data_IF_447265341780
#
_entry.id   IF_447265341780
#
_cell.length_a   1.000
_cell.length_b   1.000
_cell.length_c   1.000
_cell.angle_alpha   90.00
_cell.angle_beta   90.00
_cell.angle_gamma   90.00
#
_symmetry.space_group_name_H-M   'P 1'
#
loop_
_entity.id
_entity.type
_entity.pdbx_description
1 polymer ?
#
# COMPACT_ATOMS: atom_id res chain seq x y z
N UNK A 1 11.13 -22.80 11.47
CA UNK A 1 11.23 -21.40 11.37
C UNK A 1 10.27 -21.49 12.72
N UNK A 2 10.38 -20.34 13.22
CA UNK A 2 9.61 -20.39 14.79
C UNK A 2 8.98 -18.53 14.33
N UNK A 3 7.51 -18.39 15.51
CA UNK A 3 7.03 -17.18 15.08
C UNK A 3 8.18 -15.94 16.16
N UNK A 4 9.01 -16.16 16.63
CA UNK A 4 9.55 -14.95 17.27
C UNK A 4 10.83 -14.49 15.76
N UNK A 5 10.95 -15.69 15.26
CA UNK A 5 12.06 -15.23 13.94
C UNK A 5 11.26 -14.87 13.13
N UNK A 6 9.96 -14.83 12.89
CA UNK A 6 9.13 -13.98 12.05
C UNK A 6 8.96 -12.60 12.49
N UNK A 7 9.04 -12.42 13.82
CA UNK A 7 8.82 -11.39 14.54
C UNK A 7 9.44 -10.24 13.79
N UNK A 8 10.89 -10.96 14.35
CA UNK A 8 12.35 -10.32 14.11
C UNK A 8 12.45 -9.99 12.71
N UNK A 9 12.16 -10.86 11.92
CA UNK A 9 12.28 -10.46 10.28
C UNK A 9 11.55 -9.44 10.16
N UNK A 10 10.32 -9.48 10.40
CA UNK A 10 8.81 -8.35 10.11
C UNK A 10 9.91 -6.91 10.56
N UNK A 11 10.37 -6.81 12.02
CA UNK A 11 10.67 -5.86 12.76
C UNK A 11 12.21 -5.14 11.18
N UNK A 12 12.88 -6.40 11.25
CA UNK A 12 14.15 -5.72 9.93
C UNK A 12 13.52 -4.88 8.83
N UNK A 13 12.16 -5.79 8.08
CA UNK A 13 11.94 -4.91 6.78
C UNK A 13 11.16 -3.71 7.00
N UNK A 14 10.47 -3.28 8.43
CA UNK A 14 9.76 -2.28 8.62
C UNK A 14 10.77 -1.26 8.88
N UNK A 15 11.56 -1.21 9.84
CA UNK A 15 12.51 -0.26 10.02
C UNK A 15 13.68 -0.14 9.17
N UNK A 16 14.32 -1.32 8.33
CA UNK A 16 14.94 -1.26 7.33
C UNK A 16 16.60 -1.05 8.03
N UNK A 17 16.77 -1.15 8.84
CA UNK A 17 17.95 -1.57 10.34
C UNK A 17 17.49 -2.82 11.55
N UNK A 18 18.80 -3.43 11.31
CA UNK A 18 18.60 -4.31 12.36
C UNK A 18 19.15 -3.60 13.73
N UNK A 19 19.32 -2.62 13.83
CA UNK A 19 19.70 -1.96 15.19
C UNK A 19 18.05 -1.07 15.47
N UNK A 20 17.67 -0.82 14.53
CA UNK A 20 16.12 -0.44 15.10
C UNK A 20 15.26 -1.26 15.38
N UNK A 21 15.48 -2.29 14.56
CA UNK A 21 14.26 -3.44 14.50
C UNK A 21 14.92 -4.09 16.26
N UNK A 22 16.17 -4.45 16.51
CA UNK A 22 16.37 -5.25 17.76
C UNK A 22 15.65 -3.49 18.80
N UNK A 23 15.99 -2.40 19.35
CA UNK A 23 15.19 -1.44 20.13
C UNK A 23 13.67 -1.85 20.17
N UNK A 24 12.84 -2.07 18.58
CA UNK A 24 11.31 -2.16 18.98
C UNK A 24 11.19 -3.41 19.49
N UNK A 25 11.77 -4.54 19.41
CA UNK A 25 11.70 -5.98 19.57
C UNK A 25 12.20 -6.11 20.92
N UNK A 26 12.76 -5.36 21.93
CA UNK A 26 13.50 -5.49 22.73
C UNK A 26 14.48 -6.48 23.35
N UNK A 27 15.40 -6.53 21.77
CA UNK A 27 16.23 -7.45 21.82
C UNK A 27 17.67 -6.31 21.21
N UNK A 28 18.72 -7.88 21.74
CA UNK A 28 19.70 -7.47 21.02
C UNK A 28 20.53 -7.48 19.60
N UNK A 29 20.93 -6.51 18.89
CA UNK A 29 21.15 -5.89 17.39
C UNK A 29 21.68 -7.71 16.84
N UNK A 30 22.86 -8.30 17.88
CA UNK A 30 23.33 -9.88 17.62
C UNK A 30 22.18 -10.93 17.20
N UNK A 31 21.25 -10.66 18.75
CA UNK A 31 20.06 -11.52 18.50
C UNK A 31 19.06 -11.76 17.28
N UNK A 32 18.64 -10.44 16.88
CA UNK A 32 17.80 -9.94 15.96
C UNK A 32 18.72 -10.53 14.33
N UNK A 33 20.04 -10.43 14.52
CA UNK A 33 20.74 -10.73 13.18
C UNK A 33 21.38 -12.37 13.10
N UNK A 34 21.18 -12.89 14.11
CA UNK A 34 20.83 -14.77 14.11
C UNK A 34 19.87 -15.39 14.25
N UNK A 35 18.72 -14.78 14.42
CA UNK A 35 17.24 -15.05 14.38
C UNK A 35 17.17 -15.17 12.87
N UNK A 36 16.80 -13.86 12.46
CA UNK A 36 17.05 -13.64 10.69
C UNK A 36 17.89 -15.05 9.84
N UNK A 37 19.03 -14.69 10.30
CA UNK A 37 20.15 -16.23 9.63
C UNK A 37 19.42 -17.21 9.83
N UNK A 38 19.22 -17.42 11.20
CA UNK A 38 18.32 -19.30 11.13
C UNK A 38 17.22 -19.11 10.41
N UNK A 39 16.59 -18.25 9.94
CA UNK A 39 15.32 -18.43 9.48
C UNK A 39 15.37 -18.96 7.99
N UNK A 40 16.22 -17.96 7.20
CA UNK A 40 16.83 -18.24 5.92
C UNK A 40 17.57 -19.43 5.80
N UNK A 41 18.52 -20.02 6.92
CA UNK A 41 18.73 -21.54 6.72
C UNK A 41 17.58 -22.57 7.41
N UNK A 42 16.71 -22.14 8.01
CA UNK A 42 15.16 -23.16 8.65
C UNK A 42 14.49 -23.09 6.82
N UNK A 43 14.56 -21.88 5.88
CA UNK A 43 14.28 -22.30 4.60
C UNK A 43 14.80 -22.41 4.00
N UNK A 44 15.88 -22.46 3.73
CA UNK A 44 16.85 -22.57 2.69
C UNK A 44 16.97 -21.54 1.69
N UNK A 45 16.32 -19.81 2.07
CA UNK A 45 16.41 -19.14 0.72
C UNK A 45 16.84 -17.87 1.60
N UNK A 46 17.89 -16.91 0.78
CA UNK A 46 18.23 -16.06 1.50
C UNK A 46 16.71 -14.78 1.05
N UNK A 47 16.52 -14.25 2.43
CA UNK A 47 15.75 -13.24 2.29
C UNK A 47 15.33 -11.63 1.91
N UNK A 48 16.92 -11.85 2.61
CA UNK A 48 17.35 -9.91 3.13
C UNK A 48 18.38 -9.83 2.24
N UNK A 49 18.56 -9.08 1.16
CA UNK A 49 19.77 -8.64 0.14
C UNK A 49 20.60 -8.06 0.70
N UNK A 50 21.82 -8.49 1.31
CA UNK A 50 22.77 -7.45 2.14
C UNK A 50 23.90 -6.86 1.15
N UNK A 51 23.66 -6.89 -0.21
CA UNK A 51 24.49 -6.31 -0.84
C UNK A 51 25.06 -4.61 -0.69
N UNK A 52 24.25 -3.73 -0.30
CA UNK A 52 24.33 -3.01 0.15
C UNK A 52 24.10 -2.68 1.33
N UNK A 53 25.53 -2.00 2.12
CA UNK A 53 26.02 -1.63 3.71
C UNK A 53 24.69 -0.84 4.54
N UNK A 54 24.09 -0.05 3.77
CA UNK A 54 23.00 0.46 4.59
C UNK A 54 21.46 0.41 4.09
N UNK A 55 21.02 -0.29 3.84
CA UNK A 55 20.00 -0.74 3.30
C UNK A 55 19.94 -1.94 2.91
N UNK A 56 18.77 -2.79 3.74
CA UNK A 56 18.01 -4.20 3.83
C UNK A 56 17.33 -4.11 2.86
N UNK A 57 17.21 -4.57 1.15
CA UNK A 57 16.26 -4.96 0.39
C UNK A 57 15.62 -6.51 0.60
N UNK A 58 14.21 -6.48 0.31
CA UNK A 58 13.57 -7.57 0.41
C UNK A 58 14.51 -8.50 -0.99
N UNK A 59 14.55 -9.78 -1.04
CA UNK A 59 14.33 -10.91 -1.74
C UNK A 59 13.01 -11.03 -2.72
N UNK A 60 12.95 -11.61 -3.51
CA UNK A 60 11.41 -11.66 -4.18
C UNK A 60 10.78 -13.14 -3.13
N UNK A 61 11.32 -14.11 -2.37
CA UNK A 61 11.18 -15.17 -1.52
C UNK A 61 10.82 -14.28 -0.04
N UNK A 62 11.91 -12.92 0.35
CA UNK A 62 11.28 -12.03 1.43
C UNK A 62 10.27 -11.25 1.43
N UNK A 63 9.79 -10.75 -0.05
CA UNK A 63 9.14 -10.28 -0.08
C UNK A 63 7.23 -11.09 0.11
N UNK A 64 7.30 -12.39 -0.51
CA UNK A 64 6.54 -13.16 -0.18
C UNK A 64 6.35 -13.54 1.61
N UNK A 65 7.56 -14.09 1.73
CA UNK A 65 7.43 -14.51 3.49
C UNK A 65 6.87 -13.30 4.29
N UNK A 66 7.30 -12.00 3.85
CA UNK A 66 6.87 -10.71 4.67
C UNK A 66 5.31 -10.63 4.90
N UNK A 67 4.69 -11.01 3.55
CA UNK A 67 3.31 -10.77 3.90
C UNK A 67 2.63 -11.68 4.79
N UNK A 68 3.03 -12.53 4.10
CA UNK A 68 2.52 -13.86 5.17
C UNK A 68 2.75 -14.06 6.83
N UNK A 69 4.26 -13.84 7.08
CA UNK A 69 4.56 -13.53 8.57
C UNK A 69 3.66 -12.44 8.83
N UNK A 70 3.78 -11.20 8.33
CA UNK A 70 2.99 -10.47 9.09
C UNK A 70 1.58 -10.65 9.45
N UNK A 71 0.55 -11.20 8.52
CA UNK A 71 -0.48 -11.77 8.83
C UNK A 71 -0.15 -12.87 9.63
N UNK A 72 -0.25 -13.35 9.77
CA UNK A 72 0.38 -14.83 10.89
C UNK A 72 0.92 -14.23 12.45
N UNK A 73 1.68 -12.96 12.59
CA UNK A 73 1.83 -11.69 13.71
C UNK A 73 0.23 -11.48 13.90
N UNK A 74 -0.04 -10.54 13.20
CA UNK A 74 -1.70 -9.95 13.07
C UNK A 74 -2.31 -11.03 13.73
N UNK A 75 -2.89 -12.55 13.33
CA UNK A 75 -3.68 -13.40 13.73
C UNK A 75 -3.41 -13.46 15.34
N UNK A 76 -1.93 -13.84 15.49
CA UNK A 76 -1.83 -14.33 17.04
C UNK A 76 -2.24 -13.55 17.95
N UNK A 77 -1.95 -11.98 17.40
CA UNK A 77 -1.55 -10.49 18.21
C UNK A 77 -3.72 -10.37 18.53
N UNK A 78 -4.47 -10.74 17.34
CA UNK A 78 -5.96 -11.07 17.77
C UNK A 78 -6.74 -11.74 18.47
N UNK A 79 -5.90 -13.42 18.45
CA UNK A 79 -6.41 -14.41 19.21
C UNK A 79 -5.70 -13.88 20.63
N UNK A 80 -4.79 -13.07 21.16
CA UNK A 80 -4.00 -13.23 22.25
C UNK A 80 -5.02 -11.50 22.99
N UNK A 81 -5.62 -11.25 22.16
CA UNK A 81 -6.65 -9.74 22.65
C UNK A 81 -7.56 -10.68 22.95
N UNK A 82 -8.11 -11.36 22.26
CA UNK A 82 -9.86 -12.12 22.46
C UNK A 82 -9.85 -12.48 23.68
N UNK A 83 -8.58 -13.45 23.77
CA UNK A 83 -8.59 -14.44 24.97
C UNK A 83 -7.93 -13.34 26.38
N UNK A 84 -7.47 -12.38 26.40
CA UNK A 84 -7.41 -11.50 27.31
C UNK A 84 -8.46 -10.28 28.09
N UNK A 85 -9.75 -11.12 27.22
CA UNK A 85 -11.37 -9.76 26.89
C UNK A 85 -10.77 -8.58 26.67
N UNK A 86 -10.26 -8.43 25.57
CA UNK A 86 -9.73 -7.27 25.11
C UNK A 86 -10.20 -6.76 23.59
N UNK A 87 -11.35 -6.07 23.28
CA UNK A 87 -11.81 -5.65 22.23
C UNK A 87 -10.84 -5.80 20.81
N UNK A 88 -10.99 -6.84 20.19
CA UNK A 88 -10.29 -6.93 18.52
C UNK A 88 -9.64 -6.00 18.09
N UNK A 89 -8.81 -5.63 18.47
CA UNK A 89 -8.14 -4.83 17.72
C UNK A 89 -6.31 -4.76 17.18
N UNK A 90 -6.26 -4.11 16.14
CA UNK A 90 -4.74 -4.29 15.93
C UNK A 90 -4.14 -3.47 16.23
N UNK A 91 -2.76 -3.56 16.73
CA UNK A 91 -2.14 -2.94 17.89
C UNK A 91 -0.74 -1.83 17.10
N UNK A 92 0.08 -1.13 16.62
CA UNK A 92 0.70 -0.47 16.61
C UNK A 92 0.70 0.97 15.66
N UNK A 93 1.63 1.54 14.55
CA UNK A 93 1.36 2.78 14.13
C UNK A 93 0.36 2.51 12.37
N UNK A 94 0.02 3.14 12.40
CA UNK A 94 -0.95 4.06 11.15
C UNK A 94 -0.30 5.35 10.29
N UNK A 95 0.50 5.38 9.83
CA UNK A 95 0.47 6.97 9.22
C UNK A 95 -0.14 7.53 7.80
N UNK A 96 -0.81 8.20 7.44
CA UNK A 96 -1.40 8.43 6.53
C UNK A 96 -0.84 9.82 5.64
N UNK A 97 -0.51 10.20 4.63
CA UNK A 97 -0.61 10.71 4.01
C UNK A 97 -2.04 11.47 3.19
N UNK A 98 -2.36 12.65 3.09
CA UNK A 98 -3.73 13.47 2.88
C UNK A 98 -2.88 14.59 1.13
N UNK A 99 -3.43 14.41 0.48
CA UNK A 99 -3.43 15.61 -0.40
C UNK A 99 -4.71 15.90 -1.38
N UNK A 100 -4.89 16.91 -1.26
CA UNK A 100 -6.33 18.08 -1.93
C UNK A 100 -7.23 17.76 -0.90
N UNK A 101 -8.47 18.48 -1.78
CA UNK A 101 -9.85 18.68 -0.68
C UNK A 101 -10.49 17.68 -0.94
N UNK A 102 -11.13 16.29 -1.64
CA UNK A 102 -11.44 15.28 -1.79
C UNK A 102 -10.91 14.41 -0.76
N UNK A 103 -9.66 14.10 -0.51
CA UNK A 103 -8.45 13.15 0.80
C UNK A 103 -9.07 13.83 1.83
N UNK A 104 -9.03 14.86 2.10
CA UNK A 104 -9.26 15.97 3.42
C UNK A 104 -10.88 15.83 3.63
N UNK A 105 -11.49 15.79 2.99
CA UNK A 105 -13.30 15.19 3.16
C UNK A 105 -12.97 13.56 3.76
N UNK A 106 -12.55 12.58 3.24
CA UNK A 106 -12.78 11.33 3.19
C UNK A 106 -12.35 10.68 4.09
N UNK A 107 -10.95 11.01 4.15
CA UNK A 107 -9.68 10.07 4.96
C UNK A 107 -10.43 10.74 6.78
N UNK A 108 -10.46 11.79 7.06
CA UNK A 108 -11.09 11.96 8.76
C UNK A 108 -12.07 10.65 8.97
N UNK A 109 -13.27 10.53 7.88
CA UNK A 109 -14.24 9.26 8.44
C UNK A 109 -13.80 7.86 8.23
N UNK A 110 -12.82 7.48 7.36
CA UNK A 110 -12.03 6.73 7.39
C UNK A 110 -11.76 6.18 8.24
N UNK A 111 -10.95 7.18 9.18
CA UNK A 111 -9.86 6.95 10.04
C UNK A 111 -10.29 7.27 11.34
N UNK A 112 -11.47 7.93 11.70
CA UNK A 112 -12.49 7.60 12.96
C UNK A 112 -13.10 6.12 13.01
N UNK A 113 -14.02 5.50 12.13
CA UNK A 113 -14.14 4.82 11.81
C UNK A 113 -13.16 2.96 12.35
N UNK A 114 -12.31 3.87 11.37
CA UNK A 114 -11.12 2.30 12.09
C UNK A 114 -10.74 3.05 13.46
N UNK A 115 -10.08 4.01 14.30
CA UNK A 115 -10.01 4.24 15.12
C UNK A 115 -10.99 3.45 16.38
N UNK A 116 -12.39 3.57 15.97
CA UNK A 116 -13.45 2.70 16.80
C UNK A 116 -13.42 1.42 17.31
N UNK A 117 -12.91 0.78 15.73
CA UNK A 117 -12.96 -0.59 15.81
C UNK A 117 -11.34 -1.42 16.19
N UNK A 118 -10.18 -0.39 16.21
CA UNK A 118 -8.81 -0.58 16.77
C UNK A 118 -8.76 0.44 17.18
N UNK A 119 -8.65 0.68 18.72
CA UNK A 119 -8.55 1.61 19.92
C UNK A 119 -6.90 1.86 19.99
N UNK A 120 -6.53 0.87 19.64
CA UNK A 120 -4.75 0.55 20.03
C UNK A 120 -3.69 0.94 18.82
N UNK A 121 -4.56 1.19 17.54
CA UNK A 121 -3.34 1.45 16.77
C UNK A 121 -3.38 2.84 16.55
N UNK A 122 -2.05 3.50 16.87
CA UNK A 122 -1.71 5.02 16.69
C UNK A 122 -1.70 5.65 15.38
N UNK A 123 -3.13 6.45 15.49
CA UNK A 123 -3.46 6.74 13.51
C UNK A 123 -3.05 8.62 13.20
N UNK A 124 -1.52 8.76 12.70
CA UNK A 124 -1.33 9.87 12.22
C UNK A 124 -1.82 10.24 11.06
N UNK A 125 -2.04 11.44 10.64
CA UNK A 125 -2.26 12.28 9.58
C UNK A 125 -1.25 13.66 9.11
N UNK A 126 -0.34 13.20 8.23
CA UNK A 126 -0.02 14.62 7.66
C UNK A 126 -0.53 15.18 6.62
N UNK A 127 -0.91 16.27 6.23
CA UNK A 127 -1.32 16.97 4.89
C UNK A 127 -0.19 17.76 3.79
N UNK A 128 0.45 17.16 2.86
CA UNK A 128 1.45 17.65 1.83
C UNK A 128 0.85 17.26 0.41
N UNK A 129 2.05 18.43 -0.30
CA UNK A 129 1.87 17.99 -1.90
C UNK A 129 1.71 16.45 -2.05
N UNK A 130 1.98 16.06 -2.89
CA UNK A 130 1.67 15.01 -3.46
C UNK A 130 3.13 14.57 -4.19
N UNK A 131 3.94 15.28 -4.81
CA UNK A 131 5.50 14.69 -4.19
C UNK A 131 6.14 14.70 -3.04
N UNK A 132 5.90 15.59 -2.03
CA UNK A 132 6.29 15.13 -0.71
C UNK A 132 5.83 13.69 -0.39
N UNK A 133 4.49 13.33 -0.54
CA UNK A 133 3.82 12.12 0.36
C UNK A 133 4.73 10.97 -0.78
N UNK A 134 4.86 10.83 -2.22
CA UNK A 134 5.44 9.42 -2.29
C UNK A 134 7.00 9.14 -2.24
N UNK A 135 7.59 10.66 -2.22
CA UNK A 135 8.59 10.19 -1.29
C UNK A 135 8.95 10.08 0.02
N UNK A 136 7.71 10.36 1.14
CA UNK A 136 7.48 10.10 2.35
C UNK A 136 6.67 8.52 2.23
N UNK A 137 6.52 7.88 1.20
CA UNK A 137 5.70 6.63 1.34
C UNK A 137 7.16 5.80 0.76
N UNK A 138 8.19 6.25 0.06
CA UNK A 138 8.80 5.53 -0.58
C UNK A 138 10.36 5.26 0.69
N UNK A 139 10.56 6.36 1.08
CA UNK A 139 11.12 6.54 2.64
C UNK A 139 10.51 6.22 3.32
N UNK A 140 9.35 5.12 3.82
CA UNK A 140 8.49 4.61 4.89
C UNK A 140 8.64 5.30 6.41
N UNK A 141 8.24 6.59 5.75
CA UNK A 141 7.85 7.94 6.94
C UNK A 141 6.36 7.59 6.92
N UNK A 142 5.34 7.79 5.59
CA UNK A 142 4.21 7.03 5.87
C UNK A 142 3.62 6.02 5.20
N UNK A 143 3.22 5.01 5.83
CA UNK A 143 2.64 4.03 5.20
C UNK A 143 1.67 3.82 4.08
N UNK A 144 0.75 4.84 3.97
CA UNK A 144 -0.27 5.12 2.76
C UNK A 144 -0.78 6.25 2.68
N UNK A 145 -1.19 6.68 1.14
CA UNK A 145 -1.48 8.13 1.08
C UNK A 145 -2.63 8.15 0.20
N UNK A 146 -3.36 9.27 0.55
CA UNK A 146 -4.43 9.19 -0.48
C UNK A 146 -4.54 10.81 -0.81
N UNK A 147 -4.38 10.91 -2.20
CA UNK A 147 -4.33 11.84 -3.72
C UNK A 147 -6.01 12.19 -4.03
N UNK A 148 -5.75 13.46 -3.95
CA UNK A 148 -7.33 13.75 -4.89
C UNK A 148 -7.34 13.61 -6.56
N UNK A 149 -6.12 13.62 -7.21
CA UNK A 149 -6.01 13.68 -8.61
C UNK A 149 -4.65 12.25 -8.62
N UNK A 150 -5.17 11.98 -9.76
CA UNK A 150 -4.01 10.83 -10.35
C UNK A 150 -2.62 11.39 -10.38
N UNK A 151 -1.93 10.68 -9.35
CA UNK A 151 -0.55 10.94 -9.87
C UNK A 151 0.20 10.78 -10.89
N UNK A 152 -0.57 10.63 -11.73
CA UNK A 152 0.49 10.29 -13.54
C UNK A 152 1.30 11.19 -14.03
N UNK A 153 1.63 12.38 -13.07
CA UNK A 153 2.21 13.49 -13.52
C UNK A 153 3.71 13.70 -12.79
N UNK A 154 3.39 12.72 -11.49
CA UNK A 154 5.02 12.38 -10.38
C UNK A 154 5.13 11.16 -11.40
N UNK A 155 6.58 11.11 -11.04
CA UNK A 155 7.26 9.77 -11.45
C UNK A 155 7.11 9.24 -10.23
N UNK A 156 6.47 8.48 -10.08
CA UNK A 156 5.62 7.19 -9.05
C UNK A 156 6.92 6.01 -9.15
N UNK A 157 7.40 5.41 -8.49
CA UNK A 157 8.25 4.52 -8.07
C UNK A 157 7.49 3.16 -8.80
N UNK A 158 8.09 2.59 -8.84
CA UNK A 158 7.28 1.22 -9.89
C UNK A 158 6.89 0.35 -8.85
N UNK A 159 7.50 1.02 -6.81
CA UNK A 159 7.38 0.17 -6.14
C UNK A 159 5.84 0.51 -5.40
N UNK A 160 4.93 0.98 -5.98
CA UNK A 160 3.64 1.35 -5.31
C UNK A 160 2.77 0.64 -5.99
N UNK A 161 1.18 0.72 -5.85
CA UNK A 161 -0.24 0.13 -6.10
C UNK A 161 -0.55 1.50 -5.87
N UNK A 162 -1.07 2.09 -7.11
CA UNK A 162 -2.53 2.94 -7.13
C UNK A 162 -3.90 2.08 -7.60
N UNK A 163 -4.53 2.76 -6.07
CA UNK A 163 -6.20 2.33 -6.51
C UNK A 163 -7.08 3.80 -6.29
N UNK A 164 -7.63 3.44 -7.82
CA UNK A 164 -8.80 4.61 -7.62
C UNK A 164 -10.11 4.07 -6.75
N UNK A 165 -10.79 4.84 -6.01
CA UNK A 165 -11.60 5.08 -4.62
C UNK A 165 -12.90 5.81 -5.56
N UNK A 166 -13.11 5.43 -6.39
CA UNK A 166 -14.38 5.95 -7.35
C UNK A 166 -15.82 6.03 -6.66
N UNK A 167 -15.85 4.71 -5.64
CA UNK A 167 -16.89 4.69 -5.06
C UNK A 167 -17.14 6.03 -4.02
N UNK A 168 -16.68 6.68 -3.80
CA UNK A 168 -16.79 7.48 -2.69
C UNK A 168 -16.86 9.57 -3.81
N UNK A 169 -16.60 9.53 -4.51
CA UNK A 169 -16.45 10.87 -5.47
C UNK A 169 -17.82 11.16 -6.61
N UNK A 170 -18.32 11.69 -5.72
CA UNK A 170 -19.42 12.38 -6.98
C UNK A 170 -18.90 13.64 -7.41
N UNK A 171 -17.79 13.94 -8.21
CA UNK A 171 -17.32 14.54 -9.33
C UNK A 171 -15.82 14.59 -8.91
N UNK A 172 -15.52 14.01 -8.59
CA UNK A 172 -13.62 14.57 -8.22
C UNK A 172 -13.12 12.77 -8.05
N UNK A 173 -12.23 12.96 -7.86
CA UNK A 173 -10.91 11.20 -8.07
C UNK A 173 -10.48 11.47 -6.67
N UNK A 174 -10.25 10.03 -6.24
CA UNK A 174 -9.85 9.89 -4.94
C UNK A 174 -9.19 8.68 -5.05
N UNK A 175 -7.71 8.77 -5.13
CA UNK A 175 -6.47 7.54 -4.78
C UNK A 175 -5.88 7.12 -4.06
N UNK A 176 -5.85 6.15 -3.11
CA UNK A 176 -5.12 5.51 -2.78
C UNK A 176 -3.64 5.05 -2.66
N UNK A 177 -2.90 5.36 -2.90
CA UNK A 177 -1.29 5.04 -2.84
C UNK A 177 -0.68 4.25 -1.44
N UNK A 178 -0.15 3.10 -1.88
CA UNK A 178 0.14 2.21 -0.87
C UNK A 178 1.34 1.13 -1.74
N UNK A 179 2.86 0.92 -0.60
CA UNK A 179 3.62 -0.24 -1.05
C UNK A 179 3.19 -1.06 -1.73
N UNK A 180 3.28 -1.37 -2.79
CA UNK A 180 3.39 -2.94 -3.18
C UNK A 180 3.72 -4.30 -2.40
N UNK A 181 4.44 -4.11 -1.20
CA UNK A 181 5.20 -5.20 -0.48
C UNK A 181 5.59 -4.07 0.59
N UNK A 182 5.59 -5.17 1.86
CA UNK A 182 5.93 -4.33 2.91
C UNK A 182 5.02 -3.53 3.59
N UNK A 183 3.70 -3.84 3.89
CA UNK A 183 2.20 -3.38 4.66
C UNK A 183 2.30 -4.38 6.01
N UNK A 184 1.86 -2.89 6.95
CA UNK A 184 2.04 -3.42 8.20
C UNK A 184 0.76 -3.99 7.92
N UNK A 185 -0.03 -5.07 9.17
CA UNK A 185 -0.86 -5.62 9.70
C UNK A 185 -2.24 -4.57 9.65
N UNK A 186 -1.93 -3.20 10.46
CA UNK A 186 -2.66 -2.20 10.25
C UNK A 186 -3.11 -1.97 8.89
N UNK A 187 -2.30 -1.79 7.72
CA UNK A 187 -2.66 -1.28 6.55
C UNK A 187 -3.32 -1.70 5.99
N UNK A 188 -2.74 -3.24 5.78
CA UNK A 188 -4.01 -4.13 5.75
C UNK A 188 -5.40 -4.16 5.73
N UNK A 189 -5.40 -4.55 7.02
CA UNK A 189 -6.76 -3.87 7.88
C UNK A 189 -7.61 -2.69 7.41
N UNK A 190 -6.92 -1.77 7.33
CA UNK A 190 -7.12 -0.41 6.73
C UNK A 190 -8.11 -0.19 5.81
N UNK A 191 -6.84 -0.40 4.94
CA UNK A 191 -7.71 -0.74 3.15
C UNK A 191 -8.32 -1.83 2.74
N UNK A 192 -8.62 -3.31 3.60
CA UNK A 192 -9.71 -4.22 3.52
C UNK A 192 -10.85 -3.15 3.68
N UNK A 193 -11.11 -2.77 4.90
CA UNK A 193 -12.01 -1.73 5.90
C UNK A 193 -12.76 -0.49 4.63
N UNK A 194 -11.85 -0.04 3.82
CA UNK A 194 -12.09 0.83 2.68
C UNK A 194 -12.85 0.47 1.98
N UNK A 195 -11.99 -0.76 1.04
CA UNK A 195 -12.39 -1.28 0.04
C UNK A 195 -13.83 -2.86 -0.19
N UNK A 196 -14.34 -3.05 1.36
CA UNK A 196 -15.09 -3.88 1.85
C UNK A 196 -15.90 -2.50 1.93
N UNK A 197 -16.50 -1.68 1.95
CA UNK A 197 -17.87 -0.65 1.91
C UNK A 197 -18.02 -0.43 0.56
N UNK A 198 -19.54 -0.98 0.49
CA UNK A 198 -20.14 -0.81 -0.85
C UNK A 198 -20.17 0.79 -0.63
N UNK A 199 -20.47 1.68 -1.76
CA UNK A 199 -20.58 2.74 -1.85
C UNK A 199 -21.92 2.89 -1.50
N UNK A 200 -22.11 3.78 -0.52
CA UNK A 200 -23.60 4.12 0.34
C UNK A 200 -24.16 4.96 -0.28
N UNK A 201 -24.83 4.64 -0.83
CA UNK A 201 -26.23 5.09 -1.43
C UNK A 201 -26.85 6.33 -0.70
N UNK A 202 -26.46 7.41 -1.03
CA UNK A 202 -27.04 9.02 -1.04
C UNK A 202 -28.48 8.91 -2.09
N UNK A 203 -29.20 8.17 -1.49
CA UNK A 203 -30.54 8.74 -2.55
C UNK A 203 -30.68 9.73 -2.32
N UNK A 204 -30.71 10.41 -3.47
CA UNK A 204 -30.81 11.81 -4.30
C UNK A 204 -31.91 11.35 -5.57
N UNK A 205 -32.51 12.05 -5.62
CA UNK A 205 -33.98 11.90 -7.10
C UNK A 205 -32.88 12.22 -8.07
N UNK A 206 -32.79 11.59 -9.31
CA UNK A 206 -33.07 11.73 -10.59
C UNK A 206 -31.52 10.97 -11.04
N UNK A 207 -32.38 9.34 -11.05
CA UNK A 207 -31.84 9.05 -12.87
C UNK A 207 -31.85 9.23 -13.65
N UNK A 208 -30.67 9.63 -14.30
CA UNK A 208 -30.97 9.84 -16.12
C UNK A 208 -29.71 9.15 -16.64
N UNK A 209 -30.59 8.26 -17.08
CA UNK A 209 -30.14 6.81 -17.72
C UNK A 209 -28.48 7.65 -18.89
N UNK A 210 -27.71 7.31 -18.53
CA UNK A 210 -26.12 7.19 -19.16
C UNK A 210 -25.77 6.39 -20.14
N UNK A 211 -26.19 6.57 -21.44
CA UNK A 211 -25.66 5.85 -22.48
C UNK A 211 -23.94 5.38 -22.11
N UNK A 212 -24.16 4.11 -22.47
CA UNK A 212 -22.85 3.24 -22.73
C UNK A 212 -21.65 3.80 -23.43
N UNK A 213 -21.10 4.59 -22.90
CA UNK A 213 -19.32 5.15 -23.68
C UNK A 213 -18.86 3.90 -23.98
N UNK A 214 -18.45 3.27 -24.83
CA UNK A 214 -17.68 2.47 -25.59
C UNK A 214 -15.89 2.82 -24.80
N UNK A 215 -15.25 1.90 -24.18
CA UNK A 215 -14.13 1.81 -23.95
C UNK A 215 -13.22 2.13 -25.02
N UNK A 216 -12.48 2.46 -24.84
CA UNK A 216 -11.35 2.75 -25.81
C UNK A 216 -10.31 1.60 -25.45
N UNK A 217 -10.11 0.94 -26.06
CA UNK A 217 -8.90 0.11 -26.57
C UNK A 217 -8.05 1.06 -27.68
N UNK A 218 -7.15 1.72 -27.39
CA UNK A 218 -6.28 1.61 -28.70
C UNK A 218 -5.98 0.49 -29.23
N UNK A 219 -6.52 0.55 -30.31
CA UNK A 219 -5.65 -0.34 -31.83
C UNK A 219 -4.26 0.14 -31.71
N UNK A 220 -3.23 -0.78 -31.81
CA UNK A 220 -1.78 -1.16 -32.05
C UNK A 220 -1.95 -0.36 -33.70
N UNK A 221 -0.81 0.64 -33.90
CA UNK A 221 -0.40 1.11 -34.82
C UNK A 221 0.09 0.32 -35.70
N UNK A 222 -0.49 0.14 -36.65
CA UNK A 222 0.31 -1.21 -37.61
C UNK A 222 0.77 0.10 -39.17
N UNK A 223 2.14 -0.14 -38.64
CA UNK A 223 3.08 0.47 -39.96
C UNK A 223 3.32 0.22 -41.22
N UNK A 224 2.56 0.86 -42.17
CA UNK A 224 3.03 0.55 -43.79
C UNK A 224 3.99 1.33 -44.11
N UNK A 225 4.75 0.62 -45.06
CA UNK A 225 5.60 1.18 -45.73
C UNK A 225 5.40 1.26 -47.60
N UNK A 226 6.03 2.21 -48.02
CA UNK A 226 5.38 2.47 -49.18
C UNK A 226 6.46 2.15 -50.16
N UNK A 227 6.22 1.87 -51.20
CA UNK A 227 7.44 1.29 -52.20
C UNK A 227 8.62 1.74 -52.66
N UNK A 228 8.41 2.99 -51.82
CA UNK A 228 10.10 4.24 -51.96
C UNK A 228 10.46 4.23 -50.51
N UNK A 229 10.19 3.54 -49.29
CA UNK A 229 10.79 3.19 -48.05
C UNK A 229 10.59 3.80 -47.13
N UNK A 230 10.24 5.29 -47.42
CA UNK A 230 9.35 6.15 -46.50
C UNK A 230 8.18 5.69 -45.61
N UNK A 231 8.14 6.33 -44.30
CA UNK A 231 6.91 6.16 -43.51
C UNK A 231 6.04 7.87 -43.37
N UNK A 232 4.93 7.19 -43.81
CA UNK A 232 3.73 8.03 -44.48
C UNK A 232 2.72 8.06 -43.63
N UNK A 233 2.11 9.25 -42.59
CA UNK A 233 1.12 8.85 -41.69
C UNK A 233 -0.29 9.46 -42.66
N UNK A 234 -0.99 8.44 -42.61
CA UNK A 234 -2.23 8.39 -43.12
C UNK A 234 -2.86 8.47 -42.20
N UNK A 235 -3.69 9.65 -41.57
CA UNK A 235 -5.00 9.99 -41.02
C UNK A 235 -6.44 9.87 -42.02
N UNK A 236 -7.06 9.27 -41.61
CA UNK A 236 -8.36 8.81 -41.93
C UNK A 236 -9.30 9.88 -41.12
N UNK A 237 -9.68 10.58 -41.99
CA UNK A 237 -11.42 11.72 -41.58
C UNK A 237 -12.43 10.45 -41.97
N UNK A 238 -13.35 10.22 -40.70
CA UNK A 238 -14.45 9.61 -41.16
C UNK A 238 -15.64 10.97 -40.97
N UNK A 239 -16.09 11.16 -42.23
CA UNK A 239 -17.54 11.73 -42.58
C UNK A 239 -18.60 10.90 -42.04
N UNK A 240 -19.65 11.35 -42.07
CA UNK A 240 -20.95 10.92 -41.75
C UNK A 240 -21.25 10.14 -40.20
#
# INVERSE_FOLDING_TARGET
MELMQLEMFVAVVEERSVQRAADRVSRTQPAVSIAVRKLEQDIGTILLDRSHRRDYRLTRAGEFLYEYASRMIGLRNEVLSRLKGGTTGCTGRLAIGVSGPTSLRWVPRFTSTFRKRNPNVRVEISDDRPDKLLRDLADRRIDLAFLSDHPANNRVNTDVVLTPLAAFTKGGSLWLVQPRVGRSHAVNMFTEMISSRPATSTRGPHRKRLKKSRLYVPSSQVEGRDSHGNTKWIGRHAED
#
